data_IF_523540489192
#
_entry.id   IF_523540489192
#
_cell.length_a   1.000
_cell.length_b   1.000
_cell.length_c   1.000
_cell.angle_alpha   90.00
_cell.angle_beta   90.00
_cell.angle_gamma   90.00
#
_symmetry.space_group_name_H-M   'P 1'
#
loop_
_entity.id
_entity.type
_entity.pdbx_description
1 polymer ?
#
# COMPACT_ATOMS: atom_id res chain seq x y z
N UNK A 1 15.05 -34.65 -0.69
CA UNK A 1 14.35 -34.18 -1.81
C UNK A 1 13.67 -32.67 -0.98
N UNK A 2 12.90 -33.04 0.24
CA UNK A 2 12.50 -32.13 1.23
C UNK A 2 13.06 -31.17 1.32
N UNK A 3 14.50 -31.35 1.58
CA UNK A 3 15.36 -30.48 2.21
C UNK A 3 15.20 -28.62 1.36
N UNK A 4 15.51 -28.60 0.33
CA UNK A 4 15.70 -27.49 -0.88
C UNK A 4 14.27 -27.16 -0.66
N UNK A 5 13.14 -27.53 -0.80
CA UNK A 5 12.11 -26.95 -1.12
C UNK A 5 11.24 -26.45 0.85
N UNK A 6 12.04 -26.67 1.71
CA UNK A 6 12.23 -26.02 2.94
C UNK A 6 12.96 -24.54 2.59
N UNK A 7 14.07 -24.89 2.26
CA UNK A 7 14.61 -24.34 2.72
C UNK A 7 14.76 -22.84 1.27
N UNK A 8 14.04 -23.34 0.45
CA UNK A 8 13.64 -22.27 -0.67
C UNK A 8 12.16 -21.34 -0.43
N UNK A 9 11.37 -22.22 0.81
CA UNK A 9 10.42 -21.78 0.97
C UNK A 9 10.64 -20.47 2.55
N UNK A 10 11.71 -21.20 3.09
CA UNK A 10 11.97 -20.20 4.23
C UNK A 10 12.57 -18.89 3.69
N UNK A 11 13.37 -18.67 2.73
CA UNK A 11 13.72 -17.20 1.86
C UNK A 11 12.67 -16.63 1.18
N UNK A 12 11.20 -17.52 0.74
CA UNK A 12 10.17 -16.87 -0.06
C UNK A 12 9.71 -15.96 1.24
N UNK A 13 9.47 -16.81 2.32
CA UNK A 13 8.51 -16.48 3.63
C UNK A 13 9.29 -15.37 4.15
N UNK A 14 10.96 -14.81 4.01
CA UNK A 14 11.31 -14.21 4.91
C UNK A 14 11.29 -12.87 3.80
N UNK A 15 11.27 -12.79 2.18
CA UNK A 15 11.04 -12.24 1.11
C UNK A 15 9.45 -11.52 1.48
N UNK A 16 8.64 -12.30 1.28
CA UNK A 16 6.90 -12.10 1.66
C UNK A 16 6.75 -11.49 2.57
N UNK A 17 7.21 -11.51 3.61
CA UNK A 17 7.37 -10.61 5.00
C UNK A 17 7.50 -9.31 4.75
N UNK A 18 8.81 -9.22 4.37
CA UNK A 18 9.27 -7.77 4.13
C UNK A 18 8.67 -6.66 2.74
N UNK A 19 7.76 -7.36 1.92
CA UNK A 19 7.49 -7.08 0.68
C UNK A 19 5.97 -7.01 0.70
N UNK A 20 5.36 -7.57 2.12
CA UNK A 20 4.12 -7.69 1.76
C UNK A 20 3.29 -6.10 2.13
N UNK A 21 3.82 -5.37 2.90
CA UNK A 21 3.51 -3.90 3.66
C UNK A 21 3.49 -3.28 2.25
N UNK A 22 4.59 -3.11 1.13
CA UNK A 22 4.88 -2.21 0.52
C UNK A 22 3.59 -2.66 -0.79
N UNK A 23 3.10 -3.85 -1.01
CA UNK A 23 2.17 -4.44 -1.67
C UNK A 23 0.77 -4.27 -1.01
N UNK A 24 0.65 -4.41 -0.10
CA UNK A 24 -0.67 -3.54 0.40
C UNK A 24 -0.76 -2.45 0.48
N UNK A 25 0.26 -1.62 0.44
CA UNK A 25 -0.16 -0.14 0.33
C UNK A 25 -0.27 0.24 -1.40
N UNK A 26 0.74 -0.43 -2.40
CA UNK A 26 0.42 -0.48 -3.87
C UNK A 26 -0.91 -0.86 -4.02
N UNK A 27 -1.67 -1.69 -3.29
CA UNK A 27 -2.89 -2.17 -3.91
C UNK A 27 -4.02 -0.89 -2.92
N UNK A 28 -4.23 -0.49 -2.25
CA UNK A 28 -4.44 0.66 -1.57
C UNK A 28 -4.93 1.83 -3.06
N UNK A 29 -3.40 2.34 -3.40
CA UNK A 29 -3.84 3.02 -4.79
C UNK A 29 -4.38 2.63 -6.01
N UNK A 30 -4.43 1.38 -6.21
CA UNK A 30 -5.17 1.07 -7.27
C UNK A 30 -6.75 1.27 -7.02
N UNK A 31 -6.88 2.35 -7.94
CA UNK A 31 -8.43 2.54 -7.86
C UNK A 31 -9.95 1.21 -7.75
N UNK A 32 -9.53 0.50 -8.44
CA UNK A 32 -10.22 -0.97 -8.74
C UNK A 32 -10.24 -1.89 -7.21
N UNK A 33 -9.18 -2.20 -6.28
CA UNK A 33 -8.92 -2.24 -5.31
C UNK A 33 -9.32 -1.80 -3.77
N UNK A 34 -8.26 -0.85 -3.61
CA UNK A 34 -9.14 0.40 -2.09
C UNK A 34 -8.65 -0.51 -1.08
N UNK A 35 -8.91 0.24 0.09
CA UNK A 35 -8.49 -0.59 1.19
C UNK A 35 -9.79 -1.52 1.45
N UNK A 36 -10.94 -1.57 1.09
CA UNK A 36 -11.86 -2.99 1.58
C UNK A 36 -11.36 -3.96 0.88
N UNK A 37 -10.69 -4.22 -0.51
CA UNK A 37 -9.82 -5.05 -0.72
C UNK A 37 -8.83 -5.64 0.09
N UNK A 38 -8.06 -4.44 0.34
CA UNK A 38 -7.23 -5.33 1.11
C UNK A 38 -7.20 -5.67 2.34
N UNK A 39 -7.84 -5.01 3.08
CA UNK A 39 -8.89 -5.62 4.21
C UNK A 39 -9.66 -6.96 4.01
N UNK A 40 -10.29 -7.29 2.97
CA UNK A 40 -10.89 -8.53 2.34
C UNK A 40 -9.91 -9.55 2.00
N UNK A 41 -8.40 -9.06 1.15
CA UNK A 41 -7.89 -10.29 1.50
C UNK A 41 -6.82 -10.91 2.51
N UNK A 42 -6.68 -9.87 3.60
CA UNK A 42 -5.55 -10.37 4.68
C UNK A 42 -6.55 -11.34 5.62
N UNK A 43 -7.79 -10.05 5.84
CA UNK A 43 -9.02 -11.01 6.23
C UNK A 43 -8.99 -12.55 5.77
N UNK A 44 -9.02 -13.09 4.58
CA UNK A 44 -9.16 -14.50 4.10
C UNK A 44 -7.85 -15.05 4.32
N UNK A 45 -6.43 -14.38 4.39
CA UNK A 45 -5.47 -15.04 4.59
C UNK A 45 -5.03 -14.99 5.95
N UNK A 46 -5.67 -14.61 6.70
CA UNK A 46 -5.39 -14.54 8.24
C UNK A 46 -6.52 -16.00 8.80
N UNK A 47 -7.78 -16.36 7.99
CA UNK A 47 -8.25 -17.07 8.31
C UNK A 47 -7.27 -18.81 7.75
N UNK A 48 -6.23 -18.57 7.01
CA UNK A 48 -4.89 -19.52 6.51
C UNK A 48 -3.75 -19.44 7.87
N UNK A 49 -3.85 -18.28 8.41
CA UNK A 49 -2.19 -18.15 8.85
C UNK A 49 -2.56 -16.89 9.78
N UNK A 50 -2.37 -16.79 11.11
CA UNK A 50 -2.71 -15.96 12.57
C UNK A 50 -1.78 -14.85 12.02
N UNK A 51 -0.60 -14.51 11.34
CA UNK A 51 0.12 -13.19 11.42
C UNK A 51 -0.30 -12.71 10.41
N UNK A 52 -1.10 -12.87 9.19
CA UNK A 52 -1.51 -12.10 8.42
C UNK A 52 -2.78 -10.74 9.24
N UNK A 53 -3.12 -11.12 10.37
CA UNK A 53 -4.15 -9.79 10.84
C UNK A 53 -3.41 -8.68 11.15
N UNK A 54 -2.40 -8.76 11.61
CA UNK A 54 -1.80 -7.22 11.99
C UNK A 54 -1.19 -6.75 10.50
N UNK A 55 -1.31 -7.36 9.47
CA UNK A 55 -0.89 -6.70 8.19
C UNK A 55 -1.85 -5.57 7.71
N UNK A 56 -2.86 -5.92 8.15
CA UNK A 56 -3.84 -4.70 7.53
C UNK A 56 -3.81 -3.39 8.38
N UNK A 57 -3.70 -3.52 9.63
CA UNK A 57 -3.59 -2.79 10.54
C UNK A 57 -2.04 -2.13 10.14
N UNK A 58 -0.84 -2.73 9.95
CA UNK A 58 0.22 -1.83 9.37
C UNK A 58 0.47 -0.94 8.23
N UNK A 59 -0.58 -1.97 7.13
CA UNK A 59 -0.70 -0.99 5.75
C UNK A 59 -1.68 0.23 6.23
N UNK A 60 -2.76 0.06 7.13
CA UNK A 60 -3.11 1.40 7.27
C UNK A 60 -2.42 2.83 8.06
N UNK A 61 -1.70 1.82 9.25
CA UNK A 61 -0.50 2.78 9.91
C UNK A 61 0.84 3.41 9.21
N UNK A 62 0.76 3.06 7.88
CA UNK A 62 2.13 3.02 7.22
C UNK A 62 1.75 3.88 5.83
N UNK A 63 0.36 3.59 5.74
CA UNK A 63 -0.24 4.83 4.80
C UNK A 63 -0.15 5.80 5.12
N UNK A 64 -0.99 6.43 6.38
CA UNK A 64 -1.08 7.32 7.70
C UNK A 64 0.17 8.44 7.76
N UNK A 65 1.30 7.41 8.14
CA UNK A 65 2.62 7.89 8.37
C UNK A 65 2.83 8.63 7.06
N UNK A 66 2.97 7.92 5.83
CA UNK A 66 3.67 8.07 4.80
C UNK A 66 3.06 9.55 4.15
N UNK A 67 1.55 9.46 4.21
CA UNK A 67 1.18 11.13 4.08
C UNK A 67 1.22 12.45 5.23
N UNK A 68 1.38 11.77 6.51
CA UNK A 68 2.16 12.81 7.60
C UNK A 68 3.47 13.32 7.18
N UNK A 69 4.37 12.66 6.73
CA UNK A 69 5.52 12.60 6.52
C UNK A 69 5.41 13.45 4.87
N UNK A 70 4.57 13.47 3.91
CA UNK A 70 4.66 14.48 2.98
C UNK A 70 4.60 15.46 3.17
N UNK A 71 3.21 16.01 4.22
CA UNK A 71 2.67 17.20 4.64
C UNK A 71 4.25 18.05 5.58
N UNK A 72 5.05 17.27 6.72
CA UNK A 72 6.32 17.55 7.05
C UNK A 72 7.33 18.11 6.32
N UNK A 73 7.36 17.53 4.53
CA UNK A 73 8.15 18.43 4.49
C UNK A 73 7.64 19.88 3.43
N UNK A 74 6.67 20.70 4.20
CA UNK A 74 6.11 22.04 3.93
C UNK A 74 6.18 22.67 5.27
N UNK A 75 6.94 21.95 6.43
CA UNK A 75 7.52 23.11 7.91
C UNK A 75 8.64 22.65 8.48
N UNK A 76 9.18 23.04 8.96
CA UNK A 76 10.20 22.61 9.63
C UNK A 76 10.24 22.19 11.38
N UNK A 77 10.28 20.76 11.37
CA UNK A 77 10.79 19.73 12.65
C UNK A 77 10.29 20.46 13.68
N UNK A 78 8.96 19.58 14.19
CA UNK A 78 9.27 19.09 15.64
C UNK A 78 8.97 17.92 15.95
N UNK A 79 9.63 17.73 17.28
CA UNK A 79 10.31 16.04 17.37
C UNK A 79 8.83 15.40 17.76
N UNK A 80 9.49 14.20 17.70
CA UNK A 80 9.06 12.90 18.06
C UNK A 80 7.68 12.69 19.36
N UNK A 81 6.31 13.42 19.12
CA UNK A 81 5.52 13.19 20.03
C UNK A 81 4.41 12.19 19.34
N UNK A 82 3.87 10.81 19.89
CA UNK A 82 2.93 10.58 19.51
C UNK A 82 1.95 11.18 19.10
N UNK A 83 1.15 11.54 18.12
CA UNK A 83 -0.35 11.72 18.15
C UNK A 83 -1.32 11.30 18.46
N UNK A 84 -1.32 11.73 19.63
CA UNK A 84 -3.18 11.48 19.90
C UNK A 84 -4.21 11.26 18.57
N UNK A 85 -5.14 10.40 18.88
CA UNK A 85 -5.93 10.88 17.70
C UNK A 85 -7.29 11.62 18.22
N UNK A 86 -6.78 13.15 17.10
CA UNK A 86 -7.78 14.10 17.00
C UNK A 86 -7.32 15.75 16.29
N UNK A 87 -6.23 15.19 15.19
CA UNK A 87 -6.16 16.54 14.50
C UNK A 87 -6.50 16.34 13.07
N UNK A 88 -8.11 16.26 12.78
CA UNK A 88 -7.86 15.86 10.90
C UNK A 88 -7.42 17.05 10.04
N UNK A 89 -6.40 16.61 9.63
CA UNK A 89 -5.62 17.79 8.99
C UNK A 89 -6.17 17.33 7.50
N UNK A 90 -6.22 18.77 6.64
CA UNK A 90 -6.68 18.92 5.08
C UNK A 90 -5.74 17.19 4.66
N UNK A 91 -4.81 16.94 4.62
CA UNK A 91 -4.28 15.15 4.34
C UNK A 91 -5.24 14.23 4.29
N UNK A 92 -5.27 14.10 5.65
CA UNK A 92 -6.75 13.29 6.24
C UNK A 92 -7.86 13.02 5.51
N UNK A 93 -8.73 14.58 5.01
CA UNK A 93 -9.52 14.29 4.62
C UNK A 93 -9.43 14.13 3.23
N UNK A 94 -7.96 14.31 2.02
CA UNK A 94 -8.12 13.81 0.61
C UNK A 94 -7.74 12.36 0.79
N UNK A 95 -7.23 11.67 1.58
CA UNK A 95 -7.42 10.05 1.72
C UNK A 95 -8.41 9.58 1.99
N UNK A 96 -9.18 10.36 2.70
CA UNK A 96 -10.45 9.56 3.24
C UNK A 96 -11.66 9.97 2.21
N UNK A 97 -11.10 11.14 1.31
CA UNK A 97 -11.88 11.87 0.10
C UNK A 97 -11.81 10.53 -0.51
N UNK A 98 -10.61 10.29 -1.20
CA UNK A 98 -10.24 8.91 -1.83
C UNK A 98 -10.88 7.73 -1.56
N UNK A 99 -10.64 7.24 -0.26
CA UNK A 99 -11.13 5.75 0.22
C UNK A 99 -12.25 5.63 -0.34
N UNK A 100 -13.58 6.74 -0.14
CA UNK A 100 -14.75 6.56 -0.03
C UNK A 100 -15.42 7.10 -1.55
N UNK A 101 -14.20 7.50 -2.26
CA UNK A 101 -15.12 6.97 -4.03
C UNK A 101 -14.98 5.81 -4.19
N UNK A 102 -16.28 5.64 -5.08
CA UNK A 102 -16.92 4.15 -5.48
C UNK A 102 -15.63 3.61 -6.42
N UNK A 103 -15.14 2.43 -6.45
CA UNK A 103 -14.48 1.70 -6.81
C UNK A 103 -14.48 1.15 -7.91
N UNK A 104 -13.12 1.84 -9.24
CA UNK A 104 -13.79 1.28 -10.48
C UNK A 104 -14.30 -0.12 -11.27
N UNK A 105 -15.66 -0.18 -12.24
CA UNK A 105 -15.89 -1.05 -12.34
C UNK A 105 -14.92 -2.32 -12.85
N UNK A 106 -14.91 -3.95 -12.72
CA UNK A 106 -14.10 -4.56 -12.88
C UNK A 106 -14.81 -5.15 -14.62
N UNK A 107 -14.88 -4.17 -15.66
CA UNK A 107 -15.28 -4.14 -17.15
C UNK A 107 -14.58 -4.65 -17.68
N UNK A 108 -14.91 -5.32 -19.23
CA UNK A 108 -13.87 -5.23 -20.52
C UNK A 108 -12.96 -4.21 -20.66
N UNK A 109 -12.91 -2.22 -19.91
CA UNK A 109 -12.83 -1.24 -20.34
C UNK A 109 -11.56 -0.97 -19.22
N UNK A 110 -11.78 -1.66 -18.20
CA UNK A 110 -10.69 -1.54 -17.13
C UNK A 110 -9.83 -3.04 -16.76
N UNK A 111 -9.94 -3.82 -17.31
CA UNK A 111 -9.02 -5.28 -17.80
C UNK A 111 -7.48 -4.96 -18.13
N UNK A 112 -7.46 -3.87 -18.79
CA UNK A 112 -6.23 -3.24 -19.36
C UNK A 112 -5.88 -2.12 -18.60
N UNK A 113 -6.71 -1.48 -17.29
CA UNK A 113 -5.96 -0.55 -16.67
C UNK A 113 -4.90 0.03 -15.82
N UNK A 114 -4.43 0.92 -16.60
CA UNK A 114 -3.08 1.07 -16.06
C UNK A 114 -3.05 2.08 -15.09
N UNK A 115 -2.67 1.85 -13.97
CA UNK A 115 -2.88 2.35 -12.72
C UNK A 115 -1.92 3.87 -12.52
N UNK A 116 -0.58 3.80 -13.42
CA UNK A 116 0.05 4.75 -13.55
C UNK A 116 -0.45 6.06 -14.49
N UNK A 117 -0.78 5.56 -15.54
CA UNK A 117 -1.11 6.16 -16.35
C UNK A 117 -3.05 7.53 -15.90
N UNK A 118 -3.54 6.37 -14.93
CA UNK A 118 -4.76 7.15 -14.06
C UNK A 118 -4.53 8.10 -12.95
N UNK A 119 -2.70 8.07 -12.50
CA UNK A 119 -2.49 8.78 -11.47
C UNK A 119 -2.06 10.06 -12.24
N UNK A 120 -1.37 9.77 -13.44
CA UNK A 120 -1.12 11.24 -14.66
C UNK A 120 -1.85 12.09 -14.73
N UNK A 121 -3.59 11.18 -15.10
CA UNK A 121 -3.97 11.96 -15.87
C UNK A 121 -5.43 12.24 -14.48
N UNK A 122 -5.77 12.04 -13.29
CA UNK A 122 -6.64 12.25 -12.64
C UNK A 122 -5.63 12.85 -11.09
N UNK A 123 -4.25 12.81 -11.28
CA UNK A 123 -3.66 13.47 -10.14
C UNK A 123 -3.62 14.82 -9.60
N UNK A 124 -4.42 15.63 -10.17
CA UNK A 124 -4.72 17.15 -9.67
C UNK A 124 -5.75 16.86 -8.74
N UNK A 125 -6.73 15.99 -9.11
CA UNK A 125 -7.81 15.73 -8.06
C UNK A 125 -7.34 15.27 -6.78
N UNK A 126 -6.36 15.18 -6.71
CA UNK A 126 -5.69 14.45 -5.18
C UNK A 126 -4.16 14.65 -5.43
N UNK A 127 -3.52 15.43 -4.81
CA UNK A 127 -2.23 15.83 -5.16
C UNK A 127 -1.31 15.38 -4.40
N UNK A 128 -1.81 15.43 -3.06
CA UNK A 128 -0.62 14.51 -2.04
C UNK A 128 -0.89 13.13 -2.47
N UNK A 129 -2.41 12.24 -2.44
CA UNK A 129 -2.13 10.83 -3.07
C UNK A 129 -1.71 10.88 -4.20
N UNK A 130 -1.44 11.06 -5.14
CA UNK A 130 -0.97 11.18 -6.47
C UNK A 130 0.16 11.22 -6.27
N UNK A 131 1.14 11.69 -5.52
CA UNK A 131 2.56 11.70 -5.04
C UNK A 131 2.95 10.44 -4.34
N UNK A 132 2.07 10.27 -3.24
CA UNK A 132 2.52 9.06 -3.03
C UNK A 132 2.42 7.70 -4.13
N UNK A 133 1.18 7.73 -4.40
CA UNK A 133 0.55 6.51 -5.60
C UNK A 133 1.66 6.21 -6.63
N UNK A 134 2.50 7.90 -7.50
CA UNK A 134 3.78 7.32 -8.07
C UNK A 134 4.93 6.87 -7.58
N UNK A 135 5.20 7.23 -6.30
CA UNK A 135 6.88 6.87 -5.90
C UNK A 135 6.16 5.48 -5.33
N UNK A 136 5.33 5.03 -4.86
CA UNK A 136 4.99 3.53 -4.40
C UNK A 136 4.61 2.55 -5.50
N UNK A 137 3.79 2.79 -6.79
CA UNK A 137 3.73 1.95 -7.90
C UNK A 137 5.07 1.98 -8.77
N UNK A 138 6.05 3.21 -8.85
CA UNK A 138 7.13 3.05 -9.59
C UNK A 138 8.33 2.00 -9.28
N UNK A 139 7.87 1.04 -7.88
CA UNK A 139 8.76 0.45 -7.16
C UNK A 139 9.12 -1.09 -7.85
N UNK A 140 9.99 -1.17 -8.62
CA UNK A 140 10.18 -2.46 -9.24
C UNK A 140 10.19 -3.73 -8.44
N UNK A 141 8.77 -4.76 -8.38
CA UNK A 141 8.84 -5.74 -7.49
C UNK A 141 9.97 -6.88 -8.25
N UNK A 142 10.19 -6.83 -8.98
CA UNK A 142 10.89 -8.41 -10.04
C UNK A 142 12.37 -7.66 -10.26
N UNK A 143 13.44 -6.60 -9.53
CA UNK A 143 14.90 -6.63 -10.03
C UNK A 143 15.16 -7.13 -8.60
N UNK A 144 14.80 -7.34 -7.29
CA UNK A 144 15.43 -7.48 -6.21
C UNK A 144 14.85 -8.75 -5.97
N UNK A 145 13.64 -9.53 -6.46
CA UNK A 145 13.47 -11.17 -6.61
C UNK A 145 15.08 -11.84 -6.91
N UNK A 146 15.38 -10.79 -8.41
CA UNK A 146 16.53 -11.65 -8.93
C UNK A 146 17.88 -11.64 -8.40
N UNK A 147 18.16 -11.03 -7.00
CA UNK A 147 19.62 -10.77 -6.11
C UNK A 147 19.22 -11.37 -5.25
N UNK A 148 17.95 -11.89 -4.72
CA UNK A 148 18.03 -12.92 -3.56
C UNK A 148 17.44 -14.26 -3.92
N UNK A 149 17.15 -14.46 -4.91
CA UNK A 149 16.51 -15.72 -5.47
C UNK A 149 18.06 -16.22 -6.16
N UNK A 150 18.93 -15.87 -6.63
CA UNK A 150 20.00 -17.18 -6.99
C UNK A 150 21.42 -16.46 -6.15
#
# INVERSE_FOLDING_TARGET
MNDMVVEMKKKFDKYWNEYSLILGIALVFDHRYKFAFVDWTFRKIALLDPLAYDMSLRVKNALVRLFYRIQDHGCSGIEASTPSFSYTGPAELELDYYLEEPKLPFDDKYRQFDVLAYWRQNGSKYPDVARIAKDVLSIPVSTVASRVAF
#
